data_IF_622761729430
#
_entry.id   IF_622761729430
#
_cell.length_a   1.000
_cell.length_b   1.000
_cell.length_c   1.000
_cell.angle_alpha   90.00
_cell.angle_beta   90.00
_cell.angle_gamma   90.00
#
_symmetry.space_group_name_H-M   'P 1'
#
loop_
_entity.id
_entity.type
_entity.pdbx_description
1 polymer ?
#
# COMPACT_ATOMS: atom_id res chain seq x y z
N UNK A 1 -28.78 -7.47 4.62
CA UNK A 1 -28.13 -5.94 4.71
C UNK A 1 -26.44 -6.79 5.15
N UNK A 2 -25.99 -6.92 4.40
CA UNK A 2 -24.84 -6.99 4.95
C UNK A 2 -23.63 -6.11 5.82
N UNK A 3 -23.34 -5.89 7.36
CA UNK A 3 -23.19 -4.72 7.98
C UNK A 3 -21.76 -4.10 7.14
N UNK A 4 -21.87 -2.92 6.43
CA UNK A 4 -20.62 -2.51 6.12
C UNK A 4 -19.56 -1.79 6.71
N UNK A 5 -19.96 -1.43 8.11
CA UNK A 5 -19.86 -0.99 9.48
C UNK A 5 -18.47 -1.32 9.74
N UNK A 6 -18.11 -2.85 9.64
CA UNK A 6 -17.26 -3.92 10.64
C UNK A 6 -15.83 -3.59 9.84
N UNK A 7 -15.19 -3.15 10.18
CA UNK A 7 -13.55 -3.17 9.45
C UNK A 7 -13.29 -4.02 9.77
N UNK A 8 -12.89 -5.30 9.16
CA UNK A 8 -11.83 -6.41 9.89
C UNK A 8 -10.85 -6.07 10.84
N UNK A 9 -10.34 -6.74 11.80
CA UNK A 9 -9.29 -7.27 13.01
C UNK A 9 -8.34 -7.09 11.78
N UNK A 10 -7.08 -5.78 12.41
CA UNK A 10 -5.94 -5.79 11.61
C UNK A 10 -4.94 -5.38 12.71
N UNK A 11 -3.68 -5.39 12.48
CA UNK A 11 -2.62 -4.56 13.10
C UNK A 11 -3.33 -3.21 13.63
N UNK A 12 -3.28 -2.51 12.60
CA UNK A 12 -3.65 -0.95 12.44
C UNK A 12 -5.25 -0.90 13.28
N UNK A 13 -6.20 -1.44 13.43
CA UNK A 13 -7.11 -1.53 14.15
C UNK A 13 -7.12 -1.85 15.43
N UNK A 14 -5.61 -2.90 15.99
CA UNK A 14 -5.29 -2.97 17.12
C UNK A 14 -4.78 -2.02 17.89
N UNK A 15 -3.56 -1.03 17.03
CA UNK A 15 -2.88 0.07 17.58
C UNK A 15 -4.16 1.31 17.85
N UNK A 16 -4.65 1.04 17.06
CA UNK A 16 -5.94 2.58 17.42
C UNK A 16 -7.32 2.15 18.31
N UNK A 17 -7.37 1.33 19.18
CA UNK A 17 -7.92 0.84 20.36
C UNK A 17 -8.96 0.21 19.56
N UNK A 18 -9.27 0.00 18.46
CA UNK A 18 -10.77 -0.98 17.73
C UNK A 18 -10.99 0.56 17.24
N UNK A 19 -10.85 1.42 17.02
CA UNK A 19 -11.39 2.55 16.40
C UNK A 19 -11.83 1.99 15.02
N UNK A 20 -12.77 1.27 14.59
CA UNK A 20 -13.13 1.06 13.00
C UNK A 20 -13.36 2.27 12.26
N UNK A 21 -13.73 3.82 12.55
CA UNK A 21 -14.05 4.76 11.96
C UNK A 21 -12.76 5.66 11.55
N UNK A 22 -11.93 5.48 12.37
CA UNK A 22 -10.68 6.33 12.29
C UNK A 22 -9.61 5.38 11.16
N UNK A 23 -10.08 4.07 11.38
CA UNK A 23 -9.22 2.70 10.60
C UNK A 23 -10.00 2.98 8.99
N UNK A 24 -11.47 3.22 8.92
CA UNK A 24 -11.72 3.34 7.58
C UNK A 24 -10.74 5.11 7.16
N UNK A 25 -11.04 5.78 7.50
CA UNK A 25 -10.62 6.90 7.36
C UNK A 25 -9.54 7.08 6.78
N UNK A 26 -7.94 6.42 7.62
CA UNK A 26 -7.11 6.51 7.21
C UNK A 26 -6.47 5.07 6.20
N UNK A 27 -7.82 4.34 6.30
CA UNK A 27 -7.51 3.06 4.58
C UNK A 27 -8.04 3.97 3.31
N UNK A 28 -8.60 5.16 3.32
CA UNK A 28 -9.51 5.90 2.51
C UNK A 28 -8.12 6.63 1.87
N UNK A 29 -7.66 7.36 3.26
CA UNK A 29 -6.60 8.79 3.00
C UNK A 29 -5.22 7.55 1.76
N UNK A 30 -5.17 6.15 2.66
CA UNK A 30 -4.47 5.75 1.93
C UNK A 30 -4.47 5.39 0.60
N UNK A 31 -5.60 4.87 0.42
CA UNK A 31 -6.22 4.39 -0.95
C UNK A 31 -6.33 5.59 -2.24
N UNK A 32 -6.61 6.90 -1.85
CA UNK A 32 -5.96 7.69 -2.18
C UNK A 32 -5.13 8.44 -2.61
N UNK A 33 -3.83 8.25 -1.91
CA UNK A 33 -2.53 8.74 -2.19
C UNK A 33 -1.72 7.49 -2.96
N UNK A 34 -2.12 6.06 -2.53
CA UNK A 34 -1.04 4.79 -3.19
C UNK A 34 -0.82 5.48 -4.61
N UNK A 35 -1.62 6.45 -5.75
CA UNK A 35 -1.07 6.29 -7.27
C UNK A 35 0.20 6.98 -7.15
N UNK A 36 0.36 8.40 -5.96
CA UNK A 36 1.35 9.40 -6.04
C UNK A 36 2.52 8.23 -5.58
N UNK A 37 2.10 7.58 -4.41
CA UNK A 37 3.30 6.65 -3.79
C UNK A 37 3.60 5.89 -4.69
N UNK A 38 2.89 5.10 -5.44
CA UNK A 38 3.53 4.21 -7.03
C UNK A 38 4.63 5.03 -7.75
N UNK A 39 3.91 6.13 -8.02
CA UNK A 39 4.85 7.12 -9.19
C UNK A 39 6.06 7.16 -8.18
N UNK A 40 5.83 7.92 -6.97
CA UNK A 40 7.29 7.78 -6.43
C UNK A 40 8.41 7.07 -6.43
N UNK A 41 8.11 5.79 -6.18
CA UNK A 41 8.54 4.43 -6.02
C UNK A 41 9.14 4.77 -7.41
N UNK A 42 8.40 4.73 -8.84
CA UNK A 42 9.01 3.80 -9.77
C UNK A 42 9.87 5.24 -10.35
N UNK A 43 9.26 6.14 -10.09
CA UNK A 43 10.66 7.53 -10.28
C UNK A 43 11.77 7.27 -9.37
N UNK A 44 11.72 7.03 -8.46
CA UNK A 44 13.16 6.47 -7.62
C UNK A 44 13.81 5.92 -8.11
N UNK A 45 13.24 4.16 -8.81
CA UNK A 45 14.05 3.27 -9.17
C UNK A 45 14.03 3.72 -10.81
N UNK A 46 13.43 4.20 -11.65
CA UNK A 46 13.80 5.38 -12.92
C UNK A 46 15.54 6.18 -12.81
N UNK A 47 15.45 6.51 -11.33
CA UNK A 47 16.11 7.94 -11.16
C UNK A 47 17.51 6.93 -11.20
N UNK A 48 17.41 5.73 -10.68
CA UNK A 48 18.45 4.97 -9.36
C UNK A 48 19.02 5.46 -8.36
N UNK A 49 17.90 6.30 -7.48
CA UNK A 49 18.06 6.74 -6.20
C UNK A 49 17.81 5.38 -5.44
N UNK A 50 18.52 4.76 -5.01
CA UNK A 50 18.32 3.41 -4.07
C UNK A 50 17.77 3.87 -2.90
N UNK A 51 18.26 4.81 -1.98
CA UNK A 51 17.83 5.16 -0.76
C UNK A 51 15.98 5.75 -0.56
N UNK A 52 16.04 6.38 -1.76
CA UNK A 52 14.34 6.94 -2.10
C UNK A 52 13.60 5.76 -2.18
N UNK A 53 14.09 5.01 -3.37
CA UNK A 53 13.32 3.63 -3.51
C UNK A 53 13.12 2.61 -2.59
N UNK A 54 14.14 2.62 -2.02
CA UNK A 54 14.08 1.19 0.23
C UNK A 54 13.31 2.53 0.96
N UNK A 55 13.31 3.69 1.19
CA UNK A 55 12.26 4.36 2.23
C UNK A 55 11.16 4.44 1.34
N UNK A 56 10.64 4.41 0.16
CA UNK A 56 9.16 4.03 -0.09
C UNK A 56 8.64 2.73 0.28
N UNK A 57 9.69 1.62 -0.47
CA UNK A 57 9.33 0.66 -0.44
C UNK A 57 9.02 0.31 1.23
N UNK A 58 9.95 0.25 2.15
CA UNK A 58 10.01 0.33 3.74
C UNK A 58 8.23 1.15 4.24
N UNK A 59 7.93 1.89 3.91
CA UNK A 59 7.09 2.52 3.99
C UNK A 59 5.66 2.00 3.83
N UNK A 60 5.64 1.43 2.46
CA UNK A 60 4.83 0.44 1.89
C UNK A 60 4.88 -1.05 2.63
N UNK A 61 5.89 -1.37 3.03
CA UNK A 61 6.06 -2.87 3.86
C UNK A 61 5.11 -2.35 5.27
N UNK A 62 5.62 -1.32 6.04
CA UNK A 62 4.94 -1.00 7.24
C UNK A 62 3.12 -1.32 7.19
N UNK A 63 2.65 -0.27 5.70
CA UNK A 63 1.15 -0.14 5.32
C UNK A 63 0.87 -1.58 5.18
N UNK A 64 1.52 -2.30 4.48
CA UNK A 64 1.15 -4.02 4.51
C UNK A 64 1.11 -4.68 5.48
N UNK A 65 2.19 -4.57 6.56
CA UNK A 65 1.79 -5.45 7.55
C UNK A 65 0.83 -4.48 8.61
N UNK A 66 0.90 -3.27 8.71
CA UNK A 66 -0.64 -2.55 9.75
C UNK A 66 -2.23 -3.28 8.94
N UNK A 67 -2.14 -3.66 7.81
CA UNK A 67 -3.53 -4.31 7.22
C UNK A 67 -3.52 -5.45 6.87
N UNK A 68 -2.08 -6.32 7.53
CA UNK A 68 -2.40 -7.69 7.33
C UNK A 68 -2.36 -8.56 5.85
N UNK A 69 -1.70 -7.80 5.02
CA UNK A 69 -1.54 -7.99 3.71
C UNK A 69 0.01 -8.82 3.32
N UNK A 70 0.04 -9.79 4.01
CA UNK A 70 1.20 -11.24 4.52
C UNK A 70 1.90 -11.37 2.63
N UNK A 71 1.24 -11.64 1.22
CA UNK A 71 1.58 -11.10 -0.17
C UNK A 71 2.09 -9.81 -0.41
N UNK A 72 1.40 -8.82 -0.21
CA UNK A 72 2.65 -7.25 -0.17
C UNK A 72 3.50 -7.34 0.57
N UNK A 73 3.84 -7.49 1.61
CA UNK A 73 4.86 -8.07 2.26
C UNK A 73 6.07 -8.41 1.77
N UNK A 74 5.54 -9.81 1.31
CA UNK A 74 6.89 -10.55 0.48
C UNK A 74 7.20 -10.24 -1.01
N UNK A 75 6.04 -9.51 -1.35
CA UNK A 75 6.21 -8.43 -3.09
C UNK A 75 7.01 -7.34 -2.59
N UNK A 76 6.95 -6.60 -1.58
CA UNK A 76 7.79 -5.67 -1.43
C UNK A 76 9.02 -5.82 -0.79
N UNK A 77 9.39 -7.01 -0.29
CA UNK A 77 10.41 -7.60 -0.09
C UNK A 77 11.24 -8.40 -0.71
N UNK A 78 10.63 -8.95 -1.79
CA UNK A 78 11.13 -9.33 -3.24
C UNK A 78 12.05 -8.31 -4.10
N UNK A 79 11.07 -7.06 -4.28
CA UNK A 79 11.08 -6.08 -4.73
C UNK A 79 12.52 -5.31 -4.08
N UNK A 80 12.74 -5.24 -2.94
CA UNK A 80 13.77 -4.96 -2.33
C UNK A 80 14.84 -5.46 -2.53
N UNK A 81 14.78 -6.70 -2.41
CA UNK A 81 16.19 -7.42 -2.66
C UNK A 81 16.65 -7.44 -4.34
N UNK A 82 15.93 -7.77 -5.27
CA UNK A 82 16.02 -7.06 -6.64
C UNK A 82 16.03 -6.27 -6.60
N UNK A 83 16.14 -4.33 -6.07
CA UNK A 83 16.56 -3.51 -6.25
C UNK A 83 17.97 -3.50 -5.47
N UNK A 84 18.38 -4.24 -4.40
CA UNK A 84 19.37 -4.40 -4.18
C UNK A 84 21.03 -5.10 -5.20
N UNK A 85 20.09 -5.68 -5.61
CA UNK A 85 20.73 -6.66 -7.05
C UNK A 85 21.01 -6.65 -8.09
N UNK A 86 20.13 -5.12 -8.17
CA UNK A 86 19.49 -4.82 -9.84
C UNK A 86 21.45 -3.88 -10.57
N UNK A 87 22.03 -4.05 -11.31
CA UNK A 87 22.39 -3.20 -12.28
C UNK A 87 21.89 -2.13 -12.49
N UNK A 88 22.41 -0.61 -12.30
CA UNK A 88 22.16 0.75 -13.12
C UNK A 88 21.56 0.84 -14.14
N UNK A 89 21.86 -0.64 -15.09
CA UNK A 89 21.59 -0.31 -16.79
C UNK A 89 19.92 -0.73 -17.11
N UNK A 90 19.03 -1.60 -16.27
CA UNK A 90 17.59 -2.49 -16.50
C UNK A 90 16.55 -1.65 -16.24
N UNK A 91 16.35 -0.43 -15.22
CA UNK A 91 15.46 0.13 -14.16
C UNK A 91 14.13 -0.32 -14.79
N UNK A 92 13.59 -0.79 -15.94
CA UNK A 92 12.53 -1.10 -16.55
C UNK A 92 11.97 -2.65 -16.03
N UNK A 93 13.08 -3.76 -15.95
CA UNK A 93 12.52 -4.55 -15.02
C UNK A 93 11.85 -4.67 -13.86
N UNK A 94 12.20 -3.71 -12.83
CA UNK A 94 11.18 -3.73 -11.57
C UNK A 94 9.80 -2.86 -11.90
N UNK A 95 9.60 -1.93 -12.88
CA UNK A 95 8.47 -1.38 -12.76
C UNK A 95 7.04 -2.15 -13.35
N UNK A 96 7.29 -3.28 -13.81
CA UNK A 96 6.08 -4.11 -13.60
C UNK A 96 6.02 -4.73 -12.31
N UNK A 97 7.23 -5.34 -11.45
CA UNK A 97 6.53 -5.54 -10.01
C UNK A 97 6.19 -4.46 -9.60
N UNK A 98 6.07 -3.04 -9.66
CA UNK A 98 5.52 -2.30 -8.98
C UNK A 98 4.39 -1.78 -9.21
N UNK A 99 4.22 -1.88 -10.44
CA UNK A 99 2.39 -2.11 -11.04
C UNK A 99 1.69 -3.08 -10.25
N UNK A 100 2.05 -4.24 -10.17
CA UNK A 100 1.58 -5.13 -9.72
C UNK A 100 1.25 -5.14 -8.71
N UNK A 101 2.14 -4.75 -7.35
CA UNK A 101 1.98 -3.99 -5.99
C UNK A 101 0.99 -3.22 -5.91
N UNK A 102 1.14 -1.65 -6.97
CA UNK A 102 0.10 -1.14 -7.05
C UNK A 102 -1.59 -1.96 -7.17
N UNK A 103 -1.47 -2.85 -8.06
CA UNK A 103 -2.98 -3.32 -8.76
C UNK A 103 -3.19 -4.39 -6.78
N UNK A 104 -2.26 -4.66 -6.61
CA UNK A 104 -2.38 -5.74 -5.19
C UNK A 104 -2.76 -5.18 -4.21
N UNK A 105 -2.39 -4.13 -3.73
CA UNK A 105 -2.82 -3.01 -2.73
C UNK A 105 -4.20 -2.74 -2.95
N UNK A 106 -4.89 -2.31 -4.21
CA UNK A 106 -6.15 -1.91 -4.81
C UNK A 106 -6.77 -2.68 -4.35
N UNK A 107 -6.88 -4.21 -4.75
CA UNK A 107 -7.12 -5.53 -4.50
C UNK A 107 -7.82 -5.56 -3.10
N UNK A 108 -6.77 -5.67 -2.80
CA UNK A 108 -6.66 -5.92 -1.00
C UNK A 108 -7.25 -5.03 -0.33
N UNK A 109 -7.51 -3.69 -0.49
CA UNK A 109 -8.43 -2.51 0.15
C UNK A 109 -10.09 -2.98 0.08
N UNK A 110 -10.23 -3.26 -1.35
CA UNK A 110 -11.11 -3.08 -1.98
C UNK A 110 -11.73 -4.80 -1.82
N UNK A 111 -11.09 -5.93 -1.63
CA UNK A 111 -11.48 -6.91 -0.55
C UNK A 111 -11.80 -7.19 0.05
N UNK A 112 -10.85 -6.84 1.07
CA UNK A 112 -11.20 -7.06 2.44
C UNK A 112 -11.42 -5.42 3.42
N UNK A 113 -11.58 -4.69 2.53
CA UNK A 113 -11.93 -3.31 3.79
C UNK A 113 -13.33 -2.85 3.08
N UNK A 114 -14.03 -3.22 1.84
CA UNK A 114 -14.63 -2.58 0.92
C UNK A 114 -14.46 -1.01 0.90
N UNK A 115 -12.93 -0.77 0.53
CA UNK A 115 -12.36 0.25 0.35
C UNK A 115 -11.89 0.75 -1.37
N UNK A 116 -12.52 1.74 -2.15
CA UNK A 116 -12.28 1.67 -3.38
C UNK A 116 -11.67 2.95 -3.53
N UNK A 117 -11.14 3.83 -4.79
CA UNK A 117 -10.51 4.70 -5.02
C UNK A 117 -11.72 5.87 -5.07
N UNK A 118 -12.67 5.56 -4.95
CA UNK A 118 -13.35 6.71 -5.19
C UNK A 118 -14.27 7.18 -3.21
N UNK A 119 -13.91 6.19 -2.34
CA UNK A 119 -14.42 6.65 -0.99
C UNK A 119 -12.92 7.68 -0.70
N UNK A 120 -14.44 8.85 -0.39
CA UNK A 120 -13.57 9.97 -0.12
C UNK A 120 -13.35 9.79 1.74
N UNK A 121 -12.27 10.10 2.14
CA UNK A 121 -11.89 10.29 3.79
C UNK A 121 -12.41 11.12 4.50
N UNK A 122 -13.43 12.12 4.34
CA UNK A 122 -14.67 12.93 4.40
C UNK A 122 -15.99 12.24 4.09
N UNK A 123 -16.31 11.49 3.50
CA UNK A 123 -17.74 10.89 3.18
C UNK A 123 -18.32 10.53 4.81
N UNK A 124 -18.24 10.74 5.67
CA UNK A 124 -19.04 10.78 7.38
C UNK A 124 -19.27 11.75 7.20
N UNK A 125 -20.35 12.14 6.39
CA UNK A 125 -21.70 12.86 6.92
C UNK A 125 -22.67 12.32 7.66
N UNK A 126 -23.05 12.34 9.03
CA UNK A 126 -24.20 11.93 9.53
C UNK A 126 -24.49 10.89 9.73
#
# INVERSE_FOLDING_TARGET
MVDMTKVPECELSRRLGGDSTLVRKLLCRFSANLPILIVRLSLAIKSNDASRAKSQITMLEEVAKSIGAADLEDQLSMLRVQLADLPAENPGLLQTDVETIAVNFRQHLEKRFAITPEDRPDSTVL
#
